data_IF_693870904662
#
_entry.id   IF_693870904662
#
_cell.length_a   1.000
_cell.length_b   1.000
_cell.length_c   1.000
_cell.angle_alpha   90.00
_cell.angle_beta   90.00
_cell.angle_gamma   90.00
#
_symmetry.space_group_name_H-M   'P 1'
#
loop_
_entity.id
_entity.type
_entity.pdbx_description
1 polymer ?
#
# COMPACT_ATOMS: atom_id res chain seq x y z
N UNK A 1 16.66 91.19 8.97
CA UNK A 1 17.71 90.27 8.97
C UNK A 1 16.14 89.14 8.74
N UNK A 2 16.92 88.27 8.37
CA UNK A 2 16.24 86.61 8.06
C UNK A 2 15.45 85.84 9.63
N UNK A 3 14.30 85.51 9.54
CA UNK A 3 13.87 84.18 9.34
C UNK A 3 12.20 83.76 9.70
N UNK A 4 12.52 82.78 8.68
CA UNK A 4 12.44 81.10 8.78
C UNK A 4 11.02 80.86 8.94
N UNK A 5 10.07 80.78 8.11
CA UNK A 5 8.72 80.03 7.85
C UNK A 5 9.36 78.25 8.06
N UNK A 6 8.34 77.98 9.40
CA UNK A 6 8.81 76.70 10.13
C UNK A 6 7.42 76.21 9.32
N UNK A 7 7.67 75.07 8.18
CA UNK A 7 7.12 74.40 7.89
C UNK A 7 6.49 73.12 9.11
N UNK A 8 5.36 73.38 9.16
CA UNK A 8 4.65 72.22 10.00
C UNK A 8 4.29 71.31 9.36
N UNK A 9 4.94 69.99 9.46
CA UNK A 9 4.77 68.77 8.97
C UNK A 9 3.69 67.97 9.94
N UNK A 10 2.36 68.13 9.32
CA UNK A 10 1.55 67.41 9.65
C UNK A 10 2.25 65.74 9.93
N UNK A 11 1.95 65.36 10.87
CA UNK A 11 2.51 63.82 10.50
C UNK A 11 0.82 63.17 11.03
N UNK A 12 -0.31 62.56 10.00
CA UNK A 12 -0.50 62.25 9.71
C UNK A 12 -0.59 60.79 10.44
N UNK A 13 -1.35 60.28 11.32
CA UNK A 13 -1.62 59.10 12.29
C UNK A 13 -2.55 58.24 11.26
N UNK A 14 -2.36 56.90 10.84
CA UNK A 14 -3.14 55.73 10.88
C UNK A 14 -4.46 55.95 11.23
N UNK A 15 -5.61 55.89 10.45
CA UNK A 15 -7.10 56.06 11.04
C UNK A 15 -7.61 54.33 11.23
N UNK A 16 -8.01 54.43 12.88
CA UNK A 16 -8.49 53.06 12.97
C UNK A 16 -9.21 51.90 12.13
N UNK A 17 -10.32 52.86 10.82
CA UNK A 17 -10.83 52.54 10.01
C UNK A 17 -9.70 51.76 8.88
N UNK A 18 -8.69 52.11 8.43
CA UNK A 18 -7.34 52.05 8.10
C UNK A 18 -6.53 50.79 8.86
N UNK A 19 -6.44 50.30 9.93
CA UNK A 19 -5.96 49.34 10.22
C UNK A 19 -6.89 48.32 10.49
N UNK A 20 -8.40 47.71 10.78
CA UNK A 20 -8.79 47.41 10.70
C UNK A 20 -9.35 46.44 8.88
N UNK A 21 -9.46 47.48 8.15
CA UNK A 21 -9.40 46.87 6.62
C UNK A 21 -8.33 45.91 6.21
N UNK A 22 -6.75 46.61 6.73
CA UNK A 22 -5.29 45.62 6.63
C UNK A 22 -5.79 44.42 7.63
N UNK A 23 -6.53 44.12 9.06
CA UNK A 23 -6.38 43.17 9.60
C UNK A 23 -7.41 42.18 8.74
N UNK A 24 -8.45 42.84 7.92
CA UNK A 24 -9.47 42.00 7.30
C UNK A 24 -9.09 41.23 5.89
N UNK A 25 -7.91 42.23 5.16
CA UNK A 25 -7.27 41.80 4.56
C UNK A 25 -6.24 40.45 4.65
N UNK A 26 -5.46 41.08 5.49
CA UNK A 26 -4.68 39.71 6.29
C UNK A 26 -5.42 38.71 6.48
N UNK A 27 -6.50 38.62 7.05
CA UNK A 27 -6.84 37.60 7.73
C UNK A 27 -7.32 36.52 6.70
N UNK A 28 -8.12 37.26 5.12
CA UNK A 28 -8.39 36.58 3.78
C UNK A 28 -6.82 35.82 3.76
N UNK A 29 -6.01 36.64 3.56
CA UNK A 29 -4.78 36.37 3.05
C UNK A 29 -4.17 35.20 3.66
N UNK A 30 -4.39 34.86 4.98
CA UNK A 30 -3.64 33.51 5.00
C UNK A 30 -4.37 32.82 5.40
N UNK A 31 -6.00 32.85 5.34
CA UNK A 31 -7.17 31.94 5.01
C UNK A 31 -7.15 30.71 3.69
N UNK A 32 -6.79 32.26 2.20
CA UNK A 32 -6.21 31.42 0.96
C UNK A 32 -5.00 30.66 1.19
N UNK A 33 -4.37 31.04 2.17
CA UNK A 33 -2.95 30.27 1.89
C UNK A 33 -2.81 28.86 2.83
N UNK A 34 -4.00 28.29 3.92
CA UNK A 34 -4.08 27.26 4.64
C UNK A 34 -4.67 25.98 3.44
N UNK A 35 -5.77 26.25 2.25
CA UNK A 35 -5.98 25.07 1.67
C UNK A 35 -5.10 24.76 0.72
N UNK A 36 -3.52 25.35 -0.01
CA UNK A 36 -2.93 24.25 -0.60
C UNK A 36 -2.20 23.67 -0.08
N UNK A 37 -1.62 23.88 1.06
CA UNK A 37 -0.88 23.28 1.88
C UNK A 37 -1.49 21.77 2.11
N UNK A 38 -2.70 21.60 2.97
CA UNK A 38 -3.42 20.29 3.04
C UNK A 38 -3.15 19.21 1.70
N UNK A 39 -3.34 19.92 0.36
CA UNK A 39 -2.84 18.96 -0.78
C UNK A 39 -1.81 18.54 -1.20
N UNK A 40 -0.98 19.73 -0.66
CA UNK A 40 0.48 19.30 -1.39
C UNK A 40 1.60 18.02 0.01
N UNK A 41 0.83 18.27 1.04
CA UNK A 41 0.80 17.25 2.10
C UNK A 41 0.36 15.80 1.44
N UNK A 42 -0.96 15.72 1.11
CA UNK A 42 -1.46 14.27 0.60
C UNK A 42 -0.44 14.26 -0.82
N UNK A 43 0.19 15.04 -1.18
CA UNK A 43 0.38 14.21 -2.61
C UNK A 43 1.84 14.09 -2.37
N UNK A 44 2.71 14.59 -1.54
CA UNK A 44 3.62 14.16 -0.93
C UNK A 44 4.04 12.61 -0.32
N UNK A 45 2.43 12.63 0.57
CA UNK A 45 1.94 11.17 1.58
C UNK A 45 2.02 10.15 0.68
N UNK A 46 1.17 10.38 -0.85
CA UNK A 46 0.80 9.28 -1.75
C UNK A 46 2.14 8.73 -2.44
N UNK A 47 3.08 9.81 -2.84
CA UNK A 47 4.15 9.80 -3.29
C UNK A 47 4.92 8.95 -2.33
N UNK A 48 5.31 8.81 -1.60
CA UNK A 48 5.95 8.54 -0.48
C UNK A 48 5.48 7.06 -0.30
N UNK A 49 4.30 6.57 -0.24
CA UNK A 49 3.46 5.40 -0.23
C UNK A 49 3.76 4.39 -1.28
N UNK A 50 3.89 5.46 -2.27
CA UNK A 50 4.34 4.33 -3.48
C UNK A 50 5.64 4.38 -3.70
N UNK A 51 6.76 5.06 -3.10
CA UNK A 51 8.19 4.48 -3.00
C UNK A 51 8.14 3.55 -2.01
N UNK A 52 7.29 3.28 -1.23
CA UNK A 52 7.75 2.77 -0.17
C UNK A 52 7.08 0.63 -0.73
N UNK A 53 6.07 1.30 -1.10
CA UNK A 53 5.43 -0.22 -1.84
C UNK A 53 6.36 -0.67 -3.10
N UNK A 54 6.43 0.30 -3.59
CA UNK A 54 7.94 -0.16 -4.80
C UNK A 54 8.96 -0.90 -4.61
N UNK A 55 9.86 -0.27 -3.07
CA UNK A 55 11.10 -0.55 -2.33
C UNK A 55 10.69 -1.88 -1.65
N UNK A 56 9.07 -2.39 -0.85
CA UNK A 56 8.76 -3.36 -0.18
C UNK A 56 8.48 -4.68 -1.65
N UNK A 57 8.14 -4.22 -2.70
CA UNK A 57 8.22 -5.24 -3.62
C UNK A 57 9.63 -5.80 -4.56
N UNK A 58 10.49 -4.69 -4.67
CA UNK A 58 11.68 -5.44 -4.90
C UNK A 58 12.55 -6.38 -3.76
N UNK A 59 11.76 -5.49 -2.72
CA UNK A 59 12.74 -6.39 -1.19
C UNK A 59 12.58 -7.60 -1.33
N UNK A 60 11.49 -8.09 -1.65
CA UNK A 60 10.29 -9.12 -1.88
C UNK A 60 11.24 -9.89 -2.68
N UNK A 61 11.43 -9.23 -3.91
CA UNK A 61 11.65 -10.39 -5.08
C UNK A 61 13.38 -10.58 -4.61
N UNK A 62 14.12 -9.65 -4.31
CA UNK A 62 15.51 -10.06 -3.27
C UNK A 62 15.29 -11.30 -2.57
N UNK A 63 14.37 -11.26 -1.51
CA UNK A 63 14.42 -12.54 -0.26
C UNK A 63 14.13 -13.57 -1.64
N UNK A 64 13.07 -13.45 -2.03
CA UNK A 64 12.57 -14.92 -2.84
C UNK A 64 14.41 -15.86 -3.82
N UNK A 65 14.91 -14.22 -3.93
CA UNK A 65 16.46 -14.72 -5.19
C UNK A 65 17.38 -15.20 -3.62
N UNK A 66 17.57 -14.88 -2.86
CA UNK A 66 18.31 -15.91 -1.62
C UNK A 66 17.57 -16.86 -0.64
N UNK A 67 16.55 -16.86 -0.52
CA UNK A 67 15.73 -18.40 0.28
C UNK A 67 15.12 -19.22 -0.45
N UNK A 68 14.73 -18.55 -1.96
CA UNK A 68 14.02 -19.70 -2.83
C UNK A 68 12.68 -19.69 -2.62
N UNK A 69 12.07 -18.80 -1.95
CA UNK A 69 10.46 -18.32 -1.34
C UNK A 69 10.63 -17.21 -1.03
N UNK A 70 9.19 -16.43 -1.32
CA UNK A 70 8.88 -15.19 -0.56
C UNK A 70 8.25 -15.52 1.07
N UNK A 71 8.22 -14.27 1.82
CA UNK A 71 8.53 -14.55 3.18
C UNK A 71 7.02 -14.52 3.37
N UNK A 72 6.72 -15.15 4.57
CA UNK A 72 4.88 -15.45 5.22
C UNK A 72 4.92 -13.91 6.04
N UNK A 73 3.06 -13.62 5.85
CA UNK A 73 2.93 -12.51 6.34
C UNK A 73 3.29 -12.27 8.16
N UNK A 74 3.85 -11.28 7.80
CA UNK A 74 3.51 -10.73 9.74
C UNK A 74 2.23 -10.97 10.52
N UNK A 75 2.16 -11.78 11.44
CA UNK A 75 1.37 -10.96 11.98
C UNK A 75 1.20 -9.92 12.68
N UNK A 76 -0.04 -9.40 13.65
CA UNK A 76 0.15 -8.36 14.62
C UNK A 76 1.50 -8.85 15.63
N UNK A 77 1.77 -9.64 16.03
CA UNK A 77 2.51 -10.55 17.15
C UNK A 77 3.52 -10.72 16.89
N UNK A 78 4.11 -10.75 15.37
CA UNK A 78 5.68 -10.82 14.86
C UNK A 78 6.61 -9.76 14.65
N UNK A 79 6.35 -8.17 15.75
CA UNK A 79 6.91 -7.47 15.25
C UNK A 79 7.63 -6.86 14.27
N UNK A 80 6.40 -7.10 13.00
CA UNK A 80 7.62 -7.22 11.71
C UNK A 80 7.89 -7.91 11.43
N UNK A 81 8.09 -9.35 11.63
CA UNK A 81 8.86 -10.39 11.18
C UNK A 81 8.08 -11.10 10.41
N UNK A 82 8.43 -12.12 9.31
CA UNK A 82 7.89 -13.46 8.78
C UNK A 82 7.54 -14.67 10.15
N UNK A 83 6.55 -14.56 10.09
CA UNK A 83 5.79 -15.88 10.83
C UNK A 83 4.76 -16.60 9.89
N UNK A 84 5.49 -17.81 9.79
CA UNK A 84 6.03 -18.48 10.54
C UNK A 84 7.95 -18.37 9.96
N UNK A 85 8.94 -17.77 10.99
CA UNK A 85 10.40 -17.49 10.51
C UNK A 85 10.54 -19.40 9.72
N UNK A 86 10.89 -18.82 8.47
CA UNK A 86 11.31 -20.36 7.71
C UNK A 86 10.78 -20.67 7.02
N UNK A 87 9.39 -20.01 6.89
CA UNK A 87 7.88 -20.33 5.92
C UNK A 87 7.72 -22.23 6.03
N UNK A 88 7.27 -22.54 5.43
CA UNK A 88 6.49 -23.89 4.88
C UNK A 88 5.15 -23.77 5.65
N UNK A 89 5.05 -25.36 5.72
CA UNK A 89 3.48 -25.55 6.18
C UNK A 89 2.44 -24.94 6.91
N UNK A 90 3.30 -24.48 8.47
CA UNK A 90 2.70 -23.13 9.00
C UNK A 90 2.49 -21.73 8.86
N UNK A 91 2.91 -21.76 7.58
CA UNK A 91 2.65 -20.50 6.67
C UNK A 91 1.23 -20.42 6.13
N UNK A 92 0.04 -20.42 7.32
CA UNK A 92 -1.40 -20.09 7.04
C UNK A 92 -1.77 -19.00 6.63
N UNK A 93 -1.42 -18.11 6.96
CA UNK A 93 -1.84 -16.91 6.74
C UNK A 93 -1.38 -16.04 5.39
N UNK A 94 -2.70 -16.17 4.78
CA UNK A 94 -2.65 -15.27 3.46
C UNK A 94 -2.38 -13.82 2.96
N UNK A 95 -3.36 -13.44 3.99
CA UNK A 95 -3.12 -11.84 4.01
C UNK A 95 -2.65 -11.67 5.78
N UNK A 96 -1.54 -10.02 6.02
CA UNK A 96 -0.90 -9.95 7.10
C UNK A 96 -0.36 -8.78 6.94
N UNK A 97 0.34 -8.62 7.78
CA UNK A 97 1.61 -7.28 7.44
C UNK A 97 2.59 -7.03 6.81
N UNK A 98 3.00 -6.63 5.74
CA UNK A 98 4.43 -6.53 5.31
C UNK A 98 5.71 -6.96 6.35
N UNK A 99 6.07 -8.15 6.53
CA UNK A 99 6.99 -8.29 6.62
C UNK A 99 8.65 -7.62 7.00
N UNK A 100 8.13 -6.43 7.31
CA UNK A 100 9.20 -5.15 7.42
C UNK A 100 11.19 -5.58 7.60
N UNK A 101 10.64 -6.16 8.50
CA UNK A 101 11.46 -6.32 9.77
C UNK A 101 12.76 -7.45 9.12
N UNK A 102 11.62 -8.34 8.30
CA UNK A 102 12.58 -9.59 7.98
C UNK A 102 13.29 -8.63 6.65
N UNK A 103 12.18 -8.07 5.93
CA UNK A 103 12.56 -7.38 4.49
C UNK A 103 13.93 -6.44 4.66
N UNK A 104 13.98 -5.73 5.89
CA UNK A 104 15.08 -4.15 6.15
C UNK A 104 14.26 -3.09 5.37
N UNK A 105 13.00 -2.94 5.60
CA UNK A 105 12.42 -2.03 4.50
C UNK A 105 11.90 -0.81 5.68
N UNK A 106 12.01 0.06 5.56
CA UNK A 106 11.84 1.49 6.51
C UNK A 106 11.29 2.67 5.51
N UNK A 107 10.05 3.68 6.38
CA UNK A 107 10.05 3.51 7.90
C UNK A 107 9.52 2.56 8.21
N UNK A 108 9.36 2.09 9.83
CA UNK A 108 8.72 1.26 10.90
C UNK A 108 7.76 2.08 11.54
N UNK A 109 7.60 1.35 12.43
CA UNK A 109 6.78 1.60 13.58
C UNK A 109 7.24 1.31 14.45
N UNK A 110 6.75 1.69 15.92
CA UNK A 110 7.55 0.92 17.19
C UNK A 110 7.64 -0.36 17.29
N UNK A 111 7.12 -1.37 16.66
CA UNK A 111 6.54 -2.81 16.52
C UNK A 111 7.39 -3.30 15.65
N UNK A 112 7.80 -2.60 14.34
CA UNK A 112 8.48 -2.96 13.31
C UNK A 112 7.78 -3.32 11.97
N UNK A 113 6.32 -2.68 12.01
CA UNK A 113 5.88 -2.78 10.94
C UNK A 113 5.86 -1.75 9.83
N UNK A 114 5.79 -1.98 8.54
CA UNK A 114 6.60 -0.82 7.20
C UNK A 114 4.89 0.25 7.76
N UNK A 115 5.50 1.26 7.07
CA UNK A 115 4.58 2.48 7.15
C UNK A 115 4.25 3.25 5.82
N UNK A 116 3.48 3.67 5.40
CA UNK A 116 2.44 4.48 4.37
C UNK A 116 3.28 6.14 4.64
N UNK A 117 2.92 6.82 4.08
CA UNK A 117 2.92 8.04 4.14
C UNK A 117 2.06 8.91 5.46
N UNK A 118 0.53 8.40 5.27
CA UNK A 118 -0.04 8.57 6.65
C UNK A 118 -0.32 8.09 7.89
N UNK A 119 1.22 7.19 8.09
CA UNK A 119 1.09 6.33 9.27
C UNK A 119 0.83 4.85 9.74
N UNK A 120 -0.23 4.54 8.32
CA UNK A 120 -0.49 2.67 8.09
C UNK A 120 -0.13 1.91 8.13
N UNK A 121 -0.06 1.02 8.64
CA UNK A 121 0.85 -0.18 8.43
C UNK A 121 0.42 -0.85 6.93
N UNK A 122 1.86 -0.83 6.19
CA UNK A 122 1.48 -1.91 5.18
C UNK A 122 0.86 -3.00 5.18
N UNK A 123 -0.09 -3.87 4.06
CA UNK A 123 -0.67 -4.93 3.93
C UNK A 123 -0.09 -5.57 3.02
N UNK A 124 0.25 -7.14 3.36
CA UNK A 124 0.83 -8.03 2.63
C UNK A 124 -0.08 -9.11 2.27
N UNK A 125 -0.16 -9.73 1.13
CA UNK A 125 -0.58 -11.05 0.94
C UNK A 125 0.11 -11.69 0.23
N UNK A 126 0.42 -13.16 0.16
CA UNK A 126 1.27 -14.16 -0.72
C UNK A 126 0.14 -15.08 -0.91
N UNK A 127 0.58 -15.68 -2.25
CA UNK A 127 -0.55 -16.98 -2.83
C UNK A 127 -0.06 -17.71 -1.94
N UNK A 128 -0.85 -18.62 -1.45
CA UNK A 128 -1.23 -20.34 -0.58
C UNK A 128 -1.39 -20.96 -1.61
N UNK A 129 -2.02 -20.92 -2.92
CA UNK A 129 -1.33 -21.98 -3.52
C UNK A 129 -0.25 -23.20 -3.49
N UNK A 130 -0.90 -24.50 -3.53
CA UNK A 130 0.24 -25.55 -3.27
C UNK A 130 -0.48 -26.49 -4.29
N UNK A 131 0.66 -27.28 -4.89
CA UNK A 131 0.81 -28.49 -5.97
C UNK A 131 0.02 -29.33 -4.69
N UNK A 132 -0.81 -30.43 -5.76
CA UNK A 132 -1.02 -31.70 -4.37
C UNK A 132 -2.07 -31.48 -3.29
N UNK A 133 -1.83 -32.23 -1.93
CA UNK A 133 -3.01 -33.27 -1.09
C UNK A 133 -3.06 -31.87 -0.28
N UNK A 134 -4.06 -31.59 0.55
CA UNK A 134 -4.15 -30.60 1.90
C UNK A 134 -3.51 -30.57 2.73
N UNK A 135 -2.14 -31.69 2.90
CA UNK A 135 -1.23 -31.51 3.69
C UNK A 135 0.03 -31.07 3.25
N UNK A 136 0.20 -30.10 2.05
CA UNK A 136 1.41 -29.83 1.55
C UNK A 136 1.30 -28.38 1.98
N UNK A 137 2.81 -27.60 1.98
CA UNK A 137 2.82 -26.53 2.28
C UNK A 137 2.05 -25.71 1.29
N UNK A 138 2.56 -24.17 1.12
CA UNK A 138 2.19 -23.47 -0.12
C UNK A 138 3.36 -23.49 -0.54
N UNK A 139 3.31 -23.24 -1.87
CA UNK A 139 4.67 -23.37 -2.93
C UNK A 139 5.50 -22.59 -3.00
N UNK A 140 4.87 -21.00 -2.55
CA UNK A 140 5.63 -19.89 -2.94
C UNK A 140 6.17 -19.41 -1.55
N UNK A 141 5.94 -19.75 -0.73
CA UNK A 141 6.48 -19.59 1.08
C UNK A 141 7.32 -21.02 1.57
N UNK A 142 7.58 -21.83 0.73
CA UNK A 142 8.03 -23.09 0.79
C UNK A 142 8.98 -22.93 0.14
N UNK A 143 10.72 -23.48 0.89
CA UNK A 143 11.81 -23.79 -0.18
C UNK A 143 12.34 -25.08 0.87
N UNK A 144 11.97 -26.69 0.57
CA UNK A 144 12.64 -27.07 1.52
C UNK A 144 12.97 -28.76 0.51
N UNK A 145 13.32 -29.92 0.84
CA UNK A 145 13.46 -30.69 0.16
C UNK A 145 12.55 -31.35 -1.05
N UNK A 146 11.09 -31.06 -0.31
CA UNK A 146 10.21 -31.62 -0.60
C UNK A 146 9.05 -31.19 -1.64
N UNK A 147 9.00 -29.59 -1.33
CA UNK A 147 7.96 -28.73 -1.57
C UNK A 147 8.67 -27.29 -1.68
N UNK A 148 8.47 -26.85 -2.83
CA UNK A 148 9.06 -25.48 -3.09
C UNK A 148 8.76 -25.12 -4.65
N UNK A 149 9.08 -23.21 -5.12
CA UNK A 149 8.95 -23.34 -6.74
C UNK A 149 9.86 -23.85 -7.39
N UNK A 150 11.10 -24.23 -6.54
CA UNK A 150 11.68 -25.27 -7.40
C UNK A 150 11.71 -26.47 -7.53
N UNK A 151 10.96 -26.83 -6.86
CA UNK A 151 10.69 -28.86 -6.36
C UNK A 151 9.32 -28.79 -7.22
N UNK A 152 8.41 -28.01 -7.46
CA UNK A 152 7.07 -27.63 -8.38
C UNK A 152 7.11 -27.35 -9.83
N UNK A 153 8.40 -26.56 -9.75
CA UNK A 153 8.68 -26.57 -11.06
C UNK A 153 7.59 -25.40 -11.69
N UNK A 154 7.99 -25.12 -12.80
CA UNK A 154 7.18 -23.68 -13.70
C UNK A 154 5.75 -24.46 -14.04
N UNK A 155 5.78 -25.66 -14.54
CA UNK A 155 5.01 -25.91 -15.06
C UNK A 155 3.25 -26.24 -14.29
N UNK A 156 3.66 -26.16 -12.75
CA UNK A 156 2.84 -26.58 -11.52
C UNK A 156 2.41 -25.63 -10.63
N UNK A 157 2.92 -24.90 -10.95
CA UNK A 157 2.81 -23.08 -10.70
C UNK A 157 1.06 -22.41 -10.80
N UNK A 158 0.90 -22.35 -9.33
CA UNK A 158 -0.60 -21.73 -10.32
C UNK A 158 -1.40 -20.54 -9.04
N UNK A 159 -0.10 -19.59 -8.86
CA UNK A 159 -0.53 -19.19 -7.91
C UNK A 159 -1.62 -17.84 -8.41
N UNK A 160 -2.55 -17.56 -6.86
CA UNK A 160 -3.94 -17.75 -7.09
C UNK A 160 -4.52 -16.36 -6.55
N UNK A 161 -3.66 -15.50 -6.27
CA UNK A 161 -4.22 -13.65 -6.01
C UNK A 161 -4.96 -13.13 -7.10
N UNK A 162 -5.76 -12.59 -6.71
CA UNK A 162 -6.80 -11.79 -7.73
C UNK A 162 -6.55 -10.39 -7.60
N UNK A 163 -6.54 -9.29 -8.50
CA UNK A 163 -6.42 -7.78 -8.32
C UNK A 163 -7.52 -7.57 -9.47
N UNK A 164 -8.78 -7.28 -9.09
CA UNK A 164 -10.06 -6.90 -9.88
C UNK A 164 -10.07 -5.40 -9.77
N UNK A 165 -10.93 -4.77 -10.91
CA UNK A 165 -10.78 -3.53 -11.63
C UNK A 165 -12.09 -2.69 -10.22
N UNK A 166 -12.74 -3.56 -9.67
CA UNK A 166 -13.92 -3.46 -8.83
C UNK A 166 -14.53 -4.40 -8.07
N UNK A 167 -14.92 -4.07 -6.77
CA UNK A 167 -15.63 -5.43 -6.28
C UNK A 167 -17.28 -5.81 -6.70
N UNK A 168 -17.64 -5.30 -7.27
CA UNK A 168 -19.27 -5.45 -8.14
C UNK A 168 -18.46 -7.10 -8.89
N UNK A 169 -19.63 -7.30 -8.06
CA UNK A 169 -19.93 -9.42 -8.77
C UNK A 169 -18.72 -10.18 -8.25
N UNK A 170 -17.51 -9.86 -7.84
CA UNK A 170 -16.46 -10.48 -7.18
C UNK A 170 -16.88 -11.36 -6.82
N UNK A 171 -16.60 -12.85 -6.41
CA UNK A 171 -16.31 -13.65 -5.25
C UNK A 171 -15.08 -14.04 -4.59
N UNK A 172 -15.54 -14.86 -3.55
CA UNK A 172 -13.82 -15.39 -2.89
C UNK A 172 -12.58 -15.83 -3.53
N UNK A 173 -12.59 -16.03 -4.58
CA UNK A 173 -11.65 -16.58 -5.52
C UNK A 173 -12.07 -16.13 -7.29
N UNK A 174 -12.44 -15.17 -7.23
CA UNK A 174 -12.43 -14.78 -8.48
C UNK A 174 -12.97 -13.27 -8.39
N UNK A 175 -12.49 -12.71 -9.94
CA UNK A 175 -12.70 -11.31 -9.94
C UNK A 175 -14.61 -11.02 -10.53
N UNK A 176 -15.17 -12.61 -11.17
CA UNK A 176 -16.23 -12.28 -11.69
C UNK A 176 -16.89 -13.57 -11.18
N UNK A 177 -18.31 -13.62 -11.00
CA UNK A 177 -18.51 -14.76 -10.99
C UNK A 177 -18.65 -15.50 -12.45
N UNK A 178 -18.60 -15.45 -13.69
CA UNK A 178 -18.78 -15.85 -14.78
C UNK A 178 -17.27 -16.44 -15.12
N UNK A 179 -17.09 -17.49 -15.96
CA UNK A 179 -15.62 -17.43 -17.38
C UNK A 179 -15.82 -17.21 -17.97
N UNK A 180 -15.24 -16.54 -18.96
CA UNK A 180 -13.95 -16.34 -18.26
C UNK A 180 -14.10 -15.11 -17.56
N UNK A 181 -13.00 -14.81 -16.81
CA UNK A 181 -13.49 -13.51 -15.95
C UNK A 181 -12.95 -12.65 -16.34
N UNK A 182 -13.85 -11.25 -16.48
CA UNK A 182 -13.73 -10.37 -17.28
C UNK A 182 -13.43 -8.52 -16.38
N UNK A 183 -13.73 -8.62 -15.21
CA UNK A 183 -13.33 -8.20 -13.98
C UNK A 183 -11.71 -8.25 -13.30
N UNK A 184 -10.99 -8.34 -14.22
CA UNK A 184 -9.60 -8.69 -13.47
C UNK A 184 -8.79 -7.79 -14.19
N UNK A 185 -7.57 -7.05 -13.55
CA UNK A 185 -6.17 -6.65 -13.63
C UNK A 185 -5.46 -7.28 -14.00
N UNK A 186 -4.96 -8.55 -13.13
CA UNK A 186 -4.46 -9.29 -12.90
C UNK A 186 -5.28 -10.50 -12.11
N UNK A 187 -5.32 -11.92 -12.47
CA UNK A 187 -5.82 -13.17 -12.42
C UNK A 187 -4.99 -14.44 -11.45
N UNK A 188 -3.34 -14.19 -11.40
CA UNK A 188 -2.55 -14.99 -10.84
C UNK A 188 -1.84 -14.49 -10.47
N UNK A 189 -1.52 -13.53 -9.46
CA UNK A 189 -1.00 -12.56 -8.76
C UNK A 189 -0.17 -13.43 -7.75
N UNK A 190 1.30 -13.45 -7.34
CA UNK A 190 1.58 -14.63 -6.68
C UNK A 190 2.01 -13.46 -4.98
N UNK A 191 2.09 -12.02 -5.07
CA UNK A 191 1.76 -11.40 -4.05
C UNK A 191 1.24 -9.90 -3.73
N UNK A 192 0.73 -9.18 -3.08
CA UNK A 192 -0.32 -8.30 -2.94
C UNK A 192 0.55 -7.71 -1.75
N UNK A 193 0.87 -6.22 -2.32
CA UNK A 193 1.47 -5.09 -1.60
C UNK A 193 0.20 -4.51 -1.75
N UNK A 194 -0.02 -3.82 -0.41
CA UNK A 194 -1.29 -1.95 -0.42
C UNK A 194 -1.07 -1.58 0.93
N UNK A 195 -1.18 -0.02 1.00
CA UNK A 195 -1.78 0.97 1.61
C UNK A 195 -3.10 0.93 1.89
N UNK A 196 -3.62 0.95 3.26
CA UNK A 196 -4.92 1.44 3.25
C UNK A 196 -5.44 3.16 3.17
N UNK A 197 -4.52 4.04 2.67
CA UNK A 197 -4.99 5.16 2.41
C UNK A 197 -4.87 6.03 3.73
N UNK A 198 -4.89 7.20 3.34
CA UNK A 198 -5.41 8.33 4.43
C UNK A 198 -6.63 7.90 5.29
N UNK A 199 -7.79 7.27 5.21
CA UNK A 199 -8.57 6.96 5.80
C UNK A 199 -8.55 5.73 6.53
N UNK A 200 -7.29 4.93 6.33
CA UNK A 200 -6.89 3.53 6.97
C UNK A 200 -7.34 3.41 8.32
N UNK A 201 -7.76 4.59 9.06
CA UNK A 201 -8.52 4.29 10.47
C UNK A 201 -9.85 4.21 10.75
N UNK A 202 -9.94 4.54 9.47
CA UNK A 202 -11.94 4.59 9.49
C UNK A 202 -12.32 2.85 9.77
N UNK A 203 -13.18 2.98 10.40
CA UNK A 203 -14.16 1.64 10.80
C UNK A 203 -14.93 1.17 9.69
N UNK A 204 -15.41 1.53 8.58
CA UNK A 204 -15.74 1.76 7.04
C UNK A 204 -15.74 2.27 6.33
N UNK A 205 -15.10 1.71 5.05
CA UNK A 205 -14.66 2.27 3.84
C UNK A 205 -15.56 2.33 2.79
N UNK A 206 -15.44 2.44 1.98
CA UNK A 206 -16.09 1.93 0.38
C UNK A 206 -16.24 0.36 0.16
N UNK A 207 -16.89 0.47 -0.78
CA UNK A 207 -17.12 -1.43 -0.81
C UNK A 207 -16.19 -2.35 -1.49
N UNK A 208 -15.19 -1.03 -2.79
CA UNK A 208 -14.00 -1.38 -2.89
C UNK A 208 -12.91 -1.55 -2.21
N UNK A 209 -12.60 -1.00 -1.10
CA UNK A 209 -11.82 -0.45 0.31
C UNK A 209 -12.25 -2.03 1.37
N UNK A 210 -13.17 -2.10 1.24
CA UNK A 210 -13.90 -3.33 2.49
C UNK A 210 -13.92 -4.69 1.85
N UNK A 211 -13.36 -4.63 0.15
CA UNK A 211 -12.91 -5.76 -0.29
C UNK A 211 -11.27 -6.35 -0.40
N UNK A 212 -10.73 -5.61 -0.16
CA UNK A 212 -9.07 -5.38 0.41
C UNK A 212 -8.83 -5.44 1.50
N UNK A 213 -9.94 -5.86 2.79
CA UNK A 213 -10.19 -6.02 4.11
C UNK A 213 -10.78 -6.99 4.51
N UNK A 214 -11.33 -8.10 3.57
CA UNK A 214 -12.23 -9.27 4.31
C UNK A 214 -10.85 -10.13 4.32
N UNK A 215 -9.54 -10.04 4.03
CA UNK A 215 -9.28 -11.57 4.21
C UNK A 215 -8.66 -12.49 4.11
N UNK A 216 -9.83 -12.10 2.06
CA UNK A 216 -9.52 -13.22 1.05
C UNK A 216 -8.50 -13.00 0.29
N UNK A 217 -8.62 -13.87 -0.97
CA UNK A 217 -7.05 -13.37 -1.73
C UNK A 217 -7.63 -12.95 -3.27
N UNK A 218 -8.54 -11.64 -2.83
CA UNK A 218 -9.47 -11.24 -4.06
C UNK A 218 -9.42 -9.60 -3.51
N UNK A 219 -8.22 -8.81 -3.99
CA UNK A 219 -8.08 -7.48 -4.30
C UNK A 219 -8.62 -6.87 -5.43
N UNK A 220 -9.24 -5.07 -4.69
CA UNK A 220 -9.69 -4.26 -5.96
C UNK A 220 -8.90 -3.34 -6.00
N UNK A 221 -8.30 -2.60 -6.91
CA UNK A 221 -7.39 -1.56 -7.42
C UNK A 221 -8.11 0.02 -8.25
N UNK A 222 -8.31 0.59 -8.35
CA UNK A 222 -8.26 1.55 -9.66
C UNK A 222 -7.78 3.21 -9.18
N UNK A 223 -8.75 3.53 -10.21
CA UNK A 223 -7.94 5.05 -9.57
C UNK A 223 -8.78 5.92 -7.96
N UNK A 224 -8.48 6.78 -7.60
CA UNK A 224 -8.72 7.09 -5.75
C UNK A 224 -9.82 7.81 -6.93
N UNK A 225 -11.05 7.53 -5.81
CA UNK A 225 -12.68 8.07 -5.50
C UNK A 225 -12.94 8.89 -3.94
N UNK A 226 -13.41 9.81 -4.71
CA UNK A 226 -14.22 10.68 -3.15
C UNK A 226 -15.37 10.15 -2.85
N UNK A 227 -15.70 10.38 -1.49
CA UNK A 227 -16.88 9.75 -0.80
C UNK A 227 -18.20 9.65 -1.30
N UNK A 228 -18.35 10.46 -2.34
CA UNK A 228 -19.52 10.83 -3.40
C UNK A 228 -19.40 9.86 -4.26
N UNK A 229 -18.89 8.98 -4.40
CA UNK A 229 -18.86 7.87 -5.52
C UNK A 229 -19.91 6.95 -5.28
N UNK A 230 -20.78 6.02 -6.13
CA UNK A 230 -21.64 5.20 -5.70
C UNK A 230 -21.21 3.85 -5.08
N UNK A 231 -19.84 3.82 -5.18
CA UNK A 231 -19.11 2.82 -4.70
C UNK A 231 -18.80 3.31 -2.99
N UNK A 232 -19.05 4.68 -2.36
CA UNK A 232 -18.26 5.04 -1.88
C UNK A 232 -16.53 5.67 -1.92
N UNK A 233 -15.93 5.99 -1.15
CA UNK A 233 -14.65 6.04 -1.24
C UNK A 233 -13.69 5.37 -1.82
N UNK A 234 -12.23 5.60 -2.71
CA UNK A 234 -11.28 4.42 -2.57
C UNK A 234 -10.07 5.30 -2.24
N UNK A 235 -9.57 4.94 -1.42
CA UNK A 235 -8.14 5.50 -1.28
C UNK A 235 -6.92 4.33 -1.03
N UNK A 236 -7.22 3.26 -1.38
CA UNK A 236 -6.30 2.36 -0.96
C UNK A 236 -5.11 2.45 -2.20
N UNK A 237 -3.60 2.02 -2.44
CA UNK A 237 -2.84 2.19 -3.06
C UNK A 237 -2.39 0.59 -2.81
N UNK A 238 -2.81 -0.40 -4.12
CA UNK A 238 -2.36 -1.86 -4.18
C UNK A 238 -1.49 -1.47 -5.53
N UNK A 239 -0.43 -2.76 -5.27
CA UNK A 239 0.52 -2.91 -6.24
C UNK A 239 0.95 -4.30 -5.85
N UNK A 240 1.71 -5.52 -7.18
CA UNK A 240 1.64 -6.64 -7.01
C UNK A 240 2.92 -7.00 -7.91
N UNK A 241 2.83 -8.49 -7.54
CA UNK A 241 3.77 -9.37 -8.11
C UNK A 241 3.61 -10.09 -8.88
N UNK A 242 3.74 -9.97 -10.25
CA UNK A 242 3.23 -10.86 -10.84
C UNK A 242 4.09 -12.17 -11.01
N UNK A 243 3.37 -13.39 -11.47
CA UNK A 243 4.52 -14.72 -11.55
C UNK A 243 5.55 -13.92 -12.99
N UNK A 244 5.34 -13.64 -13.47
CA UNK A 244 6.49 -13.45 -14.70
C UNK A 244 7.55 -12.81 -14.32
N UNK A 245 7.49 -11.74 -13.68
CA UNK A 245 8.59 -11.00 -12.56
C UNK A 245 9.16 -11.90 -11.87
N UNK A 246 8.62 -12.85 -10.71
CA UNK A 246 9.28 -13.61 -10.20
C UNK A 246 9.92 -14.35 -10.59
N UNK A 247 9.65 -15.36 -11.19
CA UNK A 247 10.15 -16.45 -11.97
C UNK A 247 11.79 -15.57 -13.00
N UNK A 248 10.97 -14.58 -13.59
CA UNK A 248 12.46 -13.63 -14.24
C UNK A 248 13.80 -14.04 -13.43
N UNK A 249 13.44 -13.35 -12.10
CA UNK A 249 14.47 -13.02 -11.19
C UNK A 249 15.01 -14.23 -10.40
N UNK A 250 14.31 -15.44 -10.18
CA UNK A 250 14.35 -16.62 -9.36
C UNK A 250 15.06 -17.80 -10.46
N UNK A 251 14.69 -17.60 -12.52
CA UNK A 251 15.75 -18.43 -13.11
C UNK A 251 17.11 -17.42 -12.95
N UNK A 252 16.82 -16.46 -12.96
CA UNK A 252 18.89 -15.28 -13.00
C UNK A 252 19.30 -15.65 -11.87
N UNK A 253 19.17 -15.94 -10.28
CA UNK A 253 19.29 -16.17 -8.94
C UNK A 253 19.78 -17.89 -8.66
N UNK A 254 19.45 -18.54 -10.10
CA UNK A 254 19.20 -19.73 -9.84
C UNK A 254 18.46 -20.63 -8.92
N UNK A 255 17.59 -20.37 -8.01
CA UNK A 255 16.78 -20.95 -7.38
C UNK A 255 15.59 -21.54 -8.30
N UNK A 256 15.50 -21.57 -9.39
CA UNK A 256 14.26 -22.10 -10.00
C UNK A 256 14.75 -22.30 -11.46
N UNK A 257 14.74 -23.23 -12.20
CA UNK A 257 14.93 -24.20 -13.51
C UNK A 257 14.38 -25.07 -13.89
#
# INVERSE_FOLDING_TARGET
MSNKFRLNQKTHGFSLVEMAIVLVILAFVLAALLLPLQAQRNLLFQSQTESTLELAKKALLGYAQTHGRLPCPATAASNGMEQPLGGGADCTLAVGFLPAATLGVQPIDSQGFALDGWGNQIRYAVTQFKDGAITTPPDFTTNNATDGMNVVGMSALAPDLRVCVSSVGIVAAACSAGLPETNYLINNAVAVIYSTGPTGDQATGGADETANLNNDGVFVSHEPRGADDPNGEFDHIVTWISPYVLYNVMIQAGQLH
#
